data_IF_678804499037
#
_entry.id   IF_678804499037
#
_cell.length_a   1.000
_cell.length_b   1.000
_cell.length_c   1.000
_cell.angle_alpha   90.00
_cell.angle_beta   90.00
_cell.angle_gamma   90.00
#
_symmetry.space_group_name_H-M   'P 1'
#
loop_
_entity.id
_entity.type
_entity.pdbx_description
1 polymer ?
#
# COMPACT_ATOMS: atom_id res chain seq x y z
N UNK A 1 -0.12 -7.79 -41.73
CA UNK A 1 -0.26 -9.52 -41.87
C UNK A 1 0.54 -10.35 -40.62
N UNK A 2 1.30 -10.07 -39.97
CA UNK A 2 1.98 -10.34 -38.73
C UNK A 2 1.11 -10.86 -37.56
N UNK A 3 0.38 -10.31 -37.18
CA UNK A 3 -0.33 -10.13 -36.03
C UNK A 3 -2.02 -10.67 -36.76
N UNK A 4 -2.51 -10.43 -37.65
CA UNK A 4 -3.47 -11.41 -38.15
C UNK A 4 -2.35 -12.88 -38.34
N UNK A 5 -1.45 -13.13 -38.75
CA UNK A 5 -0.73 -14.66 -38.23
C UNK A 5 -0.59 -14.73 -37.02
N UNK A 6 -0.29 -14.10 -36.14
CA UNK A 6 -0.25 -14.23 -34.75
C UNK A 6 -1.73 -14.43 -34.11
N UNK A 7 -3.32 -13.70 -34.57
CA UNK A 7 -4.41 -14.17 -33.93
C UNK A 7 -4.54 -15.33 -34.77
N UNK A 8 -3.98 -15.47 -35.85
CA UNK A 8 -4.08 -16.58 -36.67
C UNK A 8 -3.01 -18.15 -36.09
N UNK A 9 -1.71 -17.64 -35.55
CA UNK A 9 -0.87 -18.03 -34.72
C UNK A 9 -1.67 -18.79 -33.84
N UNK A 10 -2.45 -17.82 -33.06
CA UNK A 10 -2.87 -18.23 -31.79
C UNK A 10 -4.39 -18.99 -32.01
N UNK A 11 -4.82 -18.56 -32.61
CA UNK A 11 -6.11 -18.88 -33.25
C UNK A 11 -5.99 -21.00 -34.06
N UNK A 12 -4.78 -21.15 -34.41
CA UNK A 12 -4.34 -21.84 -35.03
C UNK A 12 -3.98 -23.10 -34.09
N UNK A 13 -2.75 -22.52 -33.71
CA UNK A 13 -2.21 -23.25 -32.17
C UNK A 13 -3.55 -23.29 -31.43
N UNK A 14 -4.94 -23.02 -31.19
CA UNK A 14 -5.82 -23.34 -30.40
C UNK A 14 -6.47 -24.21 -31.45
N UNK A 15 -6.69 -24.31 -32.38
CA UNK A 15 -7.09 -25.52 -32.90
C UNK A 15 -6.48 -26.42 -33.70
N UNK A 16 -4.94 -26.71 -33.61
CA UNK A 16 -4.27 -27.67 -33.39
C UNK A 16 -3.84 -28.19 -32.77
N UNK A 17 -5.39 -29.20 -32.40
CA UNK A 17 -4.43 -30.08 -31.05
C UNK A 17 -3.21 -31.13 -30.78
N UNK A 18 -2.50 -30.68 -31.74
CA UNK A 18 -1.77 -32.13 -31.94
C UNK A 18 -0.42 -31.64 -31.79
N UNK A 19 0.45 -30.39 -31.66
CA UNK A 19 1.50 -29.84 -32.38
C UNK A 19 2.52 -29.74 -30.92
N UNK A 20 3.43 -30.18 -30.97
CA UNK A 20 4.85 -29.83 -29.71
C UNK A 20 5.80 -28.59 -30.09
N UNK A 21 5.30 -27.98 -31.85
CA UNK A 21 5.64 -26.49 -32.07
C UNK A 21 5.25 -25.68 -31.85
N UNK A 22 4.58 -25.50 -31.11
CA UNK A 22 4.04 -24.16 -30.37
C UNK A 22 4.64 -23.13 -29.71
N UNK A 23 5.25 -24.08 -28.54
CA UNK A 23 6.15 -23.50 -27.74
C UNK A 23 7.38 -22.80 -28.02
N UNK A 24 7.68 -24.18 -29.38
CA UNK A 24 9.25 -23.23 -30.21
C UNK A 24 8.92 -22.34 -31.08
N UNK A 25 7.38 -22.25 -31.34
CA UNK A 25 7.26 -20.48 -32.70
C UNK A 25 7.05 -19.80 -31.60
N UNK A 26 6.15 -20.19 -30.18
CA UNK A 26 6.30 -18.74 -29.16
C UNK A 26 7.50 -18.51 -29.11
N UNK A 27 8.60 -19.11 -28.40
CA UNK A 27 9.94 -18.61 -28.13
C UNK A 27 10.11 -18.35 -29.29
N UNK A 28 10.16 -18.63 -30.47
CA UNK A 28 10.88 -18.25 -32.03
C UNK A 28 10.80 -16.53 -32.34
N UNK A 29 9.33 -16.34 -31.90
CA UNK A 29 8.96 -15.08 -32.15
C UNK A 29 9.05 -14.65 -31.27
N UNK A 30 8.84 -14.61 -29.53
CA UNK A 30 9.28 -14.12 -28.90
C UNK A 30 10.94 -13.61 -29.16
N UNK A 31 11.63 -13.77 -29.03
CA UNK A 31 12.74 -14.12 -29.41
C UNK A 31 13.43 -13.52 -31.10
N UNK A 32 12.54 -13.53 -31.97
CA UNK A 32 13.31 -13.01 -33.10
C UNK A 32 12.85 -11.39 -33.11
N UNK A 33 12.05 -11.13 -33.04
CA UNK A 33 11.13 -9.92 -32.96
C UNK A 33 11.34 -8.60 -32.05
N UNK A 34 12.67 -7.99 -31.94
CA UNK A 34 13.12 -6.57 -30.91
C UNK A 34 11.83 -5.82 -30.28
N UNK A 35 11.71 -5.08 -28.80
CA UNK A 35 10.97 -4.62 -28.18
C UNK A 35 10.47 -3.43 -29.61
N UNK A 36 11.27 -3.01 -30.17
CA UNK A 36 10.79 -1.87 -31.22
C UNK A 36 9.84 -2.58 -32.28
N UNK A 37 10.53 -3.35 -33.35
CA UNK A 37 9.59 -3.91 -34.11
C UNK A 37 8.53 -4.53 -33.74
N UNK A 38 8.58 -5.24 -32.39
CA UNK A 38 6.96 -5.41 -31.14
C UNK A 38 5.86 -4.24 -31.47
N UNK A 39 5.96 -2.98 -30.63
CA UNK A 39 5.35 -1.60 -31.15
C UNK A 39 5.14 -1.51 -32.62
N UNK A 40 5.62 -1.38 -33.16
CA UNK A 40 6.26 -0.72 -34.49
C UNK A 40 4.79 -1.84 -35.60
N UNK A 41 4.53 -3.18 -35.00
CA UNK A 41 3.65 -4.38 -34.96
C UNK A 41 2.20 -3.80 -35.08
N UNK A 42 2.40 -3.66 -33.28
CA UNK A 42 1.33 -3.63 -33.05
C UNK A 42 0.16 -1.81 -33.63
N UNK A 43 1.05 -0.62 -33.47
CA UNK A 43 0.68 0.78 -33.96
C UNK A 43 0.57 -0.11 -35.74
N UNK A 44 1.74 -0.63 -36.94
CA UNK A 44 1.34 -0.96 -38.30
C UNK A 44 -0.17 -2.20 -38.62
N UNK A 45 -0.99 -2.29 -37.32
CA UNK A 45 -2.34 -2.73 -37.14
C UNK A 45 -3.10 -1.91 -36.68
N UNK A 46 -2.96 -1.06 -36.28
CA UNK A 46 -4.19 0.10 -35.81
C UNK A 46 -3.84 0.24 -34.46
N UNK A 47 -3.14 -0.91 -33.59
CA UNK A 47 -3.58 -1.27 -32.21
C UNK A 47 -3.18 -0.32 -31.11
N UNK A 48 -2.83 -0.75 -29.84
CA UNK A 48 -2.46 0.47 -29.04
C UNK A 48 -1.94 -1.17 -27.98
N UNK A 49 -0.90 -1.08 -26.90
CA UNK A 49 -0.69 -1.81 -25.69
C UNK A 49 -1.87 -1.80 -25.20
N UNK A 50 -3.16 -1.49 -24.91
CA UNK A 50 -4.06 -1.53 -24.30
C UNK A 50 -4.91 -2.79 -24.49
N UNK A 51 -4.73 -2.32 -26.27
CA UNK A 51 -5.51 -3.45 -27.40
C UNK A 51 -5.08 -4.35 -26.56
N UNK A 52 -3.76 -4.76 -26.92
CA UNK A 52 -3.36 -6.20 -26.88
C UNK A 52 -3.31 -6.64 -25.37
N UNK A 53 -3.43 -5.53 -24.52
CA UNK A 53 -3.47 -6.19 -23.21
C UNK A 53 -5.14 -6.50 -22.69
N UNK A 54 -6.18 -6.11 -23.27
CA UNK A 54 -7.33 -6.68 -23.48
C UNK A 54 -7.41 -7.89 -24.38
N UNK A 55 -6.23 -7.99 -25.45
CA UNK A 55 -6.76 -9.02 -26.01
C UNK A 55 -5.95 -10.36 -25.11
N UNK A 56 -4.87 -10.40 -24.41
CA UNK A 56 -4.51 -10.72 -23.77
C UNK A 56 -5.71 -11.65 -22.32
N UNK A 57 -6.30 -10.70 -22.05
CA UNK A 57 -6.66 -10.81 -21.00
C UNK A 57 -8.63 -11.61 -21.17
N UNK A 58 -8.78 -11.58 -22.71
CA UNK A 58 -9.99 -11.93 -23.20
C UNK A 58 -9.61 -13.10 -23.13
N UNK A 59 -8.41 -13.41 -24.29
CA UNK A 59 -8.40 -14.96 -24.15
C UNK A 59 -7.79 -15.97 -23.44
N UNK A 60 -7.20 -15.28 -21.88
CA UNK A 60 -7.28 -16.05 -20.66
C UNK A 60 -8.50 -16.06 -20.26
N UNK A 61 -9.22 -15.49 -20.25
CA UNK A 61 -11.17 -15.96 -20.15
C UNK A 61 -11.39 -16.37 -21.09
N UNK A 62 -11.42 -16.96 -21.82
CA UNK A 62 -11.98 -17.52 -23.14
C UNK A 62 -11.19 -19.40 -22.86
N UNK A 63 -10.24 -19.26 -22.31
CA UNK A 63 -9.54 -20.30 -21.79
C UNK A 63 -9.64 -20.82 -20.13
N UNK A 64 -10.09 -19.94 -19.18
CA UNK A 64 -10.50 -19.91 -17.94
C UNK A 64 -11.93 -19.85 -17.99
N UNK A 65 -12.71 -20.43 -18.48
CA UNK A 65 -14.22 -20.34 -18.41
C UNK A 65 -14.74 -20.20 -16.94
N UNK A 66 -14.06 -21.05 -16.23
CA UNK A 66 -14.68 -21.31 -14.80
C UNK A 66 -13.20 -21.38 -13.61
N UNK A 67 -12.57 -20.27 -13.36
CA UNK A 67 -11.76 -20.93 -11.86
C UNK A 67 -11.49 -21.75 -11.11
N UNK A 68 -12.94 -22.74 -11.07
CA UNK A 68 -12.61 -23.76 -10.37
C UNK A 68 -12.82 -24.84 -10.47
N UNK A 69 -12.90 -24.74 -12.36
CA UNK A 69 -12.96 -26.14 -13.00
C UNK A 69 -11.23 -26.46 -13.45
N UNK A 70 -11.09 -27.65 -13.65
CA UNK A 70 -10.12 -28.27 -13.92
C UNK A 70 -9.46 -27.95 -15.34
N UNK A 71 -8.50 -27.38 -16.03
CA UNK A 71 -8.80 -27.09 -17.37
C UNK A 71 -8.01 -28.45 -18.35
N UNK A 72 -8.80 -28.33 -19.15
CA UNK A 72 -8.66 -29.21 -20.72
C UNK A 72 -7.13 -29.26 -21.05
N UNK A 73 -6.25 -30.14 -21.54
CA UNK A 73 -4.89 -30.52 -22.01
C UNK A 73 -4.70 -28.82 -22.92
N UNK A 74 -5.38 -28.94 -23.86
CA UNK A 74 -5.63 -28.16 -24.85
C UNK A 74 -5.44 -26.80 -24.07
N UNK A 75 -6.68 -26.24 -23.24
CA UNK A 75 -6.42 -24.63 -22.78
C UNK A 75 -5.38 -24.99 -22.28
N UNK A 76 -4.48 -25.80 -21.08
CA UNK A 76 -3.37 -25.96 -20.64
C UNK A 76 -2.11 -25.54 -21.20
N UNK A 77 -2.11 -25.97 -22.65
CA UNK A 77 -0.98 -25.68 -23.76
C UNK A 77 -1.60 -24.07 -24.15
N UNK A 78 -2.84 -23.54 -24.34
CA UNK A 78 -2.65 -22.59 -24.90
C UNK A 78 -2.59 -21.03 -23.40
N UNK A 79 -2.87 -21.70 -22.43
CA UNK A 79 -2.77 -20.82 -21.54
C UNK A 79 -0.73 -20.55 -21.24
N UNK A 80 -0.37 -21.47 -21.52
CA UNK A 80 1.67 -21.64 -21.10
C UNK A 80 1.19 -20.97 -22.30
N UNK A 81 1.30 -21.04 -23.69
CA UNK A 81 1.29 -19.93 -24.42
C UNK A 81 1.22 -18.05 -24.23
N UNK A 82 0.31 -18.43 -24.13
CA UNK A 82 -0.30 -16.90 -23.22
C UNK A 82 0.60 -16.27 -22.30
N UNK A 83 0.90 -16.82 -21.14
CA UNK A 83 1.43 -16.60 -20.23
C UNK A 83 3.16 -16.11 -20.74
N UNK A 84 3.83 -17.09 -21.47
CA UNK A 84 5.11 -17.33 -21.97
C UNK A 84 5.12 -15.43 -22.92
N UNK A 85 4.00 -15.63 -23.86
CA UNK A 85 3.97 -14.03 -24.23
C UNK A 85 3.91 -13.06 -23.61
N UNK A 86 2.98 -12.97 -22.57
CA UNK A 86 3.27 -11.98 -21.09
C UNK A 86 4.08 -11.81 -20.79
N UNK A 87 5.07 -12.81 -20.57
CA UNK A 87 6.56 -12.42 -20.36
C UNK A 87 7.26 -11.85 -20.86
N UNK A 88 7.36 -12.45 -22.03
CA UNK A 88 8.13 -11.66 -23.54
C UNK A 88 7.72 -9.90 -23.09
N UNK A 89 6.68 -9.91 -23.47
CA UNK A 89 6.08 -8.40 -23.34
C UNK A 89 6.43 -7.54 -22.14
N UNK A 90 6.14 -8.34 -21.24
CA UNK A 90 6.72 -7.43 -19.82
C UNK A 90 8.29 -7.42 -19.52
N UNK A 91 8.57 -8.25 -20.14
CA UNK A 91 10.40 -8.13 -20.04
C UNK A 91 10.44 -7.05 -21.10
N UNK A 92 10.34 -7.28 -22.02
CA UNK A 92 10.86 -6.33 -23.00
C UNK A 92 10.42 -4.63 -23.17
N UNK A 93 9.80 -4.53 -21.96
CA UNK A 93 8.99 -3.04 -21.35
C UNK A 93 7.43 -2.72 -22.90
N UNK A 94 6.87 -3.64 -23.17
CA UNK A 94 6.56 -3.39 -23.77
C UNK A 94 4.77 -3.13 -23.03
N UNK A 95 4.45 -3.38 -22.19
CA UNK A 95 3.63 -3.98 -20.83
C UNK A 95 4.11 -3.24 -19.76
N UNK A 96 3.66 -1.82 -19.97
CA UNK A 96 4.08 -1.29 -18.80
C UNK A 96 3.28 -1.89 -17.60
N UNK A 97 3.36 -1.55 -16.33
CA UNK A 97 2.82 -1.72 -14.84
C UNK A 97 1.23 -1.37 -14.89
N UNK A 98 1.20 0.07 -15.83
CA UNK A 98 -0.17 0.56 -15.59
C UNK A 98 -0.96 -0.09 -16.76
N UNK A 99 -0.46 -0.52 -17.74
CA UNK A 99 -1.31 -1.32 -18.48
C UNK A 99 -1.83 -2.70 -18.04
N UNK A 100 -0.65 -3.08 -17.45
CA UNK A 100 -1.14 -4.21 -16.93
C UNK A 100 -2.31 -4.59 -15.79
N UNK A 101 -2.36 -3.39 -14.99
CA UNK A 101 -3.08 -3.16 -14.01
C UNK A 101 -4.26 -2.97 -14.71
N UNK A 102 -4.24 -1.83 -15.14
CA UNK A 102 -5.71 -1.01 -15.73
C UNK A 102 -6.16 -2.10 -16.75
N UNK A 103 -5.67 -3.13 -17.48
CA UNK A 103 -6.34 -3.68 -18.62
C UNK A 103 -6.80 -5.08 -17.67
N UNK A 104 -7.10 -5.06 -16.32
CA UNK A 104 -7.08 -6.02 -15.96
C UNK A 104 -6.77 -7.47 -15.93
N UNK A 105 -4.57 -7.56 -16.59
CA UNK A 105 -3.85 -8.80 -16.49
C UNK A 105 -4.02 -9.60 -15.33
N UNK A 106 -3.57 -8.83 -14.21
CA UNK A 106 -3.64 -9.32 -12.68
C UNK A 106 -4.84 -10.09 -12.07
N UNK A 107 -5.84 -9.58 -12.56
CA UNK A 107 -7.41 -10.55 -12.37
C UNK A 107 -7.41 -11.65 -12.91
N UNK A 108 -7.28 -11.47 -14.12
CA UNK A 108 -6.74 -13.15 -15.35
C UNK A 108 -6.19 -13.75 -14.94
N UNK A 109 -5.16 -13.08 -13.87
CA UNK A 109 -3.59 -14.43 -13.77
C UNK A 109 -4.33 -14.78 -12.36
N UNK A 110 -4.82 -13.78 -11.70
CA UNK A 110 -5.44 -14.61 -10.50
C UNK A 110 -6.62 -15.60 -10.79
N UNK A 111 -7.23 -15.50 -11.86
CA UNK A 111 -8.45 -16.67 -12.16
C UNK A 111 -7.55 -17.88 -12.68
N UNK A 112 -6.81 -17.78 -13.56
CA UNK A 112 -5.55 -18.42 -13.90
C UNK A 112 -5.25 -19.28 -12.95
N UNK A 113 -4.20 -18.84 -12.26
CA UNK A 113 -3.34 -19.57 -11.31
C UNK A 113 -4.41 -20.03 -9.97
N UNK A 114 -5.94 -20.20 -10.19
CA UNK A 114 -6.76 -21.04 -9.07
C UNK A 114 -7.11 -22.03 -9.80
N UNK A 115 -7.43 -22.05 -11.48
CA UNK A 115 -7.83 -22.96 -11.89
C UNK A 115 -6.93 -23.63 -12.25
N UNK A 116 -5.67 -23.56 -12.57
CA UNK A 116 -4.28 -24.09 -12.44
C UNK A 116 -3.86 -25.10 -10.74
N UNK A 117 -5.15 -25.43 -9.75
CA UNK A 117 -4.69 -25.63 -8.63
C UNK A 117 -4.88 -27.19 -8.73
N UNK A 118 -6.00 -27.30 -9.91
CA UNK A 118 -6.55 -28.49 -9.89
C UNK A 118 -6.31 -29.52 -10.94
N UNK A 119 -5.14 -28.90 -11.38
CA UNK A 119 -4.13 -29.96 -12.31
C UNK A 119 -3.03 -30.02 -11.51
N UNK A 120 -2.78 -31.33 -11.09
CA UNK A 120 -1.28 -31.93 -10.86
C UNK A 120 -1.02 -31.88 -11.56
N UNK A 121 0.82 -32.10 -11.40
CA UNK A 121 1.81 -32.07 -12.08
C UNK A 121 3.64 -30.97 -12.23
N UNK A 122 3.88 -31.29 -13.09
CA UNK A 122 5.33 -30.14 -12.97
C UNK A 122 4.70 -29.36 -13.95
N UNK A 123 3.87 -29.31 -15.28
CA UNK A 123 3.86 -28.43 -16.10
C UNK A 123 2.46 -27.52 -15.59
N UNK A 124 1.82 -28.00 -14.65
CA UNK A 124 1.14 -26.59 -13.77
C UNK A 124 1.68 -26.00 -12.34
N UNK A 125 2.87 -26.68 -11.95
CA UNK A 125 3.80 -26.06 -11.62
C UNK A 125 4.83 -24.89 -11.87
N UNK A 126 5.11 -25.03 -13.35
CA UNK A 126 6.03 -24.19 -13.81
C UNK A 126 4.73 -22.77 -14.57
N UNK A 127 3.58 -23.20 -14.85
CA UNK A 127 2.94 -22.14 -15.41
C UNK A 127 2.32 -21.55 -14.29
N UNK A 128 2.18 -22.20 -13.23
CA UNK A 128 1.84 -21.59 -11.59
C UNK A 128 3.15 -20.00 -10.96
N UNK A 129 3.99 -20.69 -11.40
CA UNK A 129 5.01 -20.24 -11.13
C UNK A 129 5.13 -18.87 -11.76
N UNK A 130 5.40 -18.83 -13.18
CA UNK A 130 4.78 -18.01 -13.83
C UNK A 130 4.13 -17.08 -13.64
N UNK A 131 2.71 -17.65 -13.53
CA UNK A 131 1.31 -16.49 -13.42
C UNK A 131 2.01 -15.68 -11.86
N UNK A 132 2.54 -16.65 -10.85
CA UNK A 132 2.48 -16.08 -9.66
C UNK A 132 3.32 -14.63 -9.70
N UNK A 133 5.04 -15.01 -10.79
CA UNK A 133 6.38 -14.08 -10.81
C UNK A 133 5.76 -12.87 -11.41
N UNK A 134 4.41 -12.86 -12.41
CA UNK A 134 3.85 -11.99 -12.70
C UNK A 134 2.70 -11.32 -11.75
N UNK A 135 1.71 -11.73 -11.13
CA UNK A 135 1.21 -11.40 -9.87
C UNK A 135 2.24 -10.68 -8.78
N UNK A 136 3.39 -11.24 -8.70
CA UNK A 136 4.41 -10.43 -7.50
C UNK A 136 4.93 -9.37 -8.58
N UNK A 137 5.08 -9.74 -9.78
CA UNK A 137 5.24 -8.10 -10.42
C UNK A 137 4.11 -7.18 -10.58
N UNK A 138 2.92 -7.10 -10.59
CA UNK A 138 2.10 -6.35 -9.74
C UNK A 138 1.84 -5.86 -8.78
N UNK A 139 2.36 -6.70 -7.53
CA UNK A 139 2.08 -6.20 -6.46
C UNK A 139 3.41 -5.99 -5.86
N UNK A 140 4.56 -5.68 -6.33
CA UNK A 140 5.96 -5.15 -6.61
C UNK A 140 5.19 -3.80 -6.69
N UNK A 141 4.30 -3.26 -8.05
CA UNK A 141 4.34 -2.61 -8.73
C UNK A 141 3.72 -0.91 -8.13
N UNK A 142 3.36 0.33 -8.59
CA UNK A 142 3.16 1.01 -8.20
C UNK A 142 1.53 0.94 -8.27
N UNK A 143 0.90 1.88 -7.45
CA UNK A 143 -0.52 2.09 -7.05
C UNK A 143 -1.25 0.84 -6.19
N UNK A 144 -0.70 0.28 -5.24
CA UNK A 144 -1.23 -0.61 -4.45
C UNK A 144 -2.54 -0.25 -4.23
N UNK A 145 -3.04 0.50 -3.93
CA UNK A 145 -4.13 1.20 -4.17
C UNK A 145 -5.70 0.71 -4.77
N UNK A 146 -5.47 1.13 -6.26
CA UNK A 146 -5.72 0.77 -6.73
C UNK A 146 -6.49 -0.49 -7.86
N UNK A 147 -5.07 -1.67 -7.49
CA UNK A 147 -5.63 -2.79 -7.74
C UNK A 147 -5.60 -3.99 -7.34
N UNK A 148 -4.81 -3.97 -6.02
CA UNK A 148 -4.83 -4.99 -4.58
C UNK A 148 -6.47 -5.01 -4.37
N UNK A 149 -7.68 -3.74 -4.18
CA UNK A 149 -9.11 -4.40 -4.31
C UNK A 149 -9.63 -5.12 -5.08
N UNK A 150 -9.18 -5.19 -6.30
CA UNK A 150 -9.71 -5.81 -7.50
C UNK A 150 -9.14 -7.17 -7.56
N UNK A 151 -7.43 -7.45 -7.28
CA UNK A 151 -6.74 -8.48 -7.42
C UNK A 151 -7.65 -9.44 -5.64
N UNK A 152 -7.69 -9.17 -4.42
CA UNK A 152 -8.04 -9.55 -3.42
C UNK A 152 -9.86 -10.07 -3.93
N UNK A 153 -10.73 -9.18 -4.37
CA UNK A 153 -11.99 -9.76 -5.26
C UNK A 153 -11.81 -11.29 -6.04
N UNK A 154 -10.88 -10.85 -6.91
CA UNK A 154 -10.67 -12.26 -7.98
C UNK A 154 -9.64 -13.81 -6.98
N UNK A 155 -9.61 -13.17 -5.85
CA UNK A 155 -8.97 -14.13 -5.47
C UNK A 155 -7.45 -14.22 -4.93
N UNK A 156 -7.05 -13.25 -4.61
CA UNK A 156 -5.61 -13.10 -4.80
C UNK A 156 -4.89 -13.80 -3.58
N UNK A 157 -5.32 -13.90 -2.46
CA UNK A 157 -5.13 -14.71 -1.17
C UNK A 157 -4.95 -16.37 -1.58
N UNK A 158 -6.56 -16.81 -2.30
CA UNK A 158 -6.55 -17.83 -2.87
C UNK A 158 -5.59 -18.79 -3.80
N UNK A 159 -4.91 -17.89 -4.24
CA UNK A 159 -3.57 -17.98 -5.64
C UNK A 159 -2.33 -17.91 -4.24
N UNK A 160 -2.38 -16.99 -3.79
CA UNK A 160 -1.36 -17.16 -2.87
C UNK A 160 -1.12 -19.10 -2.06
N UNK A 161 -2.49 -19.22 -1.53
CA UNK A 161 -2.76 -20.32 -0.87
C UNK A 161 -2.07 -21.88 -1.91
N UNK A 162 -2.92 -21.25 -2.90
CA UNK A 162 -2.35 -22.24 -4.32
C UNK A 162 -1.26 -22.87 -4.81
N UNK A 163 -0.68 -21.35 -4.63
CA UNK A 163 1.33 -21.92 -5.08
C UNK A 163 1.56 -22.38 -4.22
N UNK A 164 1.48 -22.20 -2.97
CA UNK A 164 2.57 -22.38 -1.47
C UNK A 164 1.68 -23.99 -1.52
N UNK A 165 0.64 -24.80 -1.54
CA UNK A 165 0.24 -26.05 -1.48
C UNK A 165 0.68 -26.74 -2.59
N UNK A 166 1.11 -26.43 -3.61
CA UNK A 166 1.36 -27.07 -5.17
C UNK A 166 2.63 -27.65 -4.88
N UNK A 167 2.38 -29.09 -4.88
CA UNK A 167 3.98 -29.72 -4.82
C UNK A 167 4.49 -29.46 -6.45
N UNK A 168 5.89 -29.08 -6.09
CA UNK A 168 6.89 -28.49 -7.72
C UNK A 168 6.79 -27.11 -7.70
N UNK A 169 5.60 -25.90 -7.15
CA UNK A 169 6.14 -24.52 -7.65
C UNK A 169 7.16 -24.19 -7.09
N UNK A 170 7.48 -23.65 -7.59
CA UNK A 170 9.11 -22.53 -7.82
C UNK A 170 9.00 -21.63 -6.83
N UNK A 171 7.75 -21.16 -6.52
CA UNK A 171 7.40 -19.63 -5.91
C UNK A 171 7.65 -19.43 -4.66
N UNK A 172 7.99 -20.33 -3.80
CA UNK A 172 8.14 -19.73 -2.42
C UNK A 172 9.06 -18.42 -2.07
N UNK A 173 10.19 -18.44 -2.95
CA UNK A 173 10.86 -17.13 -2.56
C UNK A 173 10.26 -15.66 -2.78
N UNK A 174 9.38 -16.13 -3.63
CA UNK A 174 8.67 -15.03 -4.26
C UNK A 174 7.03 -14.41 -3.19
N UNK A 175 6.57 -15.92 -2.86
CA UNK A 175 5.72 -16.22 -1.72
C UNK A 175 5.92 -14.96 -0.39
N UNK A 176 7.30 -15.71 -0.13
CA UNK A 176 7.94 -14.53 1.12
C UNK A 176 7.95 -13.56 0.97
N UNK A 177 8.52 -12.84 0.20
CA UNK A 177 8.60 -11.60 0.05
C UNK A 177 7.62 -10.82 -0.40
N UNK A 178 6.54 -11.51 -1.59
CA UNK A 178 5.02 -10.99 -1.61
C UNK A 178 4.45 -10.78 0.52
N UNK A 179 4.13 -11.77 1.17
CA UNK A 179 3.93 -11.86 2.53
C UNK A 179 4.22 -11.02 3.58
N UNK A 180 5.59 -10.81 3.18
CA UNK A 180 6.72 -10.24 4.09
C UNK A 180 6.62 -8.39 3.97
N UNK A 181 6.26 -7.88 3.00
CA UNK A 181 7.03 -6.56 2.25
C UNK A 181 5.36 -6.30 1.73
N UNK A 182 5.55 -6.52 0.89
CA UNK A 182 4.31 -6.27 -0.74
C UNK A 182 2.94 -5.92 0.17
N UNK A 183 2.41 -7.23 0.20
CA UNK A 183 1.09 -6.80 1.18
C UNK A 183 0.72 -6.33 2.12
N UNK A 184 1.95 -6.05 3.09
CA UNK A 184 1.61 -5.10 4.09
C UNK A 184 1.56 -4.32 3.87
N UNK A 185 2.28 -3.69 3.14
CA UNK A 185 2.49 -2.32 2.50
C UNK A 185 1.00 -2.14 2.11
N UNK A 186 0.39 -2.19 1.56
CA UNK A 186 -1.33 -1.91 1.02
C UNK A 186 -1.83 -1.97 1.72
N UNK A 187 -1.92 -2.34 3.17
CA UNK A 187 -2.78 -2.79 4.31
C UNK A 187 -2.69 -0.95 5.16
N UNK A 188 -2.65 -0.83 4.64
CA UNK A 188 -2.53 0.88 4.95
C UNK A 188 -3.75 1.94 4.31
N UNK A 189 -4.58 0.96 3.20
CA UNK A 189 -5.44 1.78 2.44
C UNK A 189 -6.77 0.96 2.97
N UNK A 190 -7.05 1.81 3.06
CA UNK A 190 -8.94 1.73 3.34
C UNK A 190 -9.69 0.56 2.64
N UNK A 191 -9.33 0.62 0.67
CA UNK A 191 -10.10 0.50 0.18
C UNK A 191 -9.42 -1.15 0.13
N UNK A 192 -8.77 -1.32 0.40
CA UNK A 192 -7.42 -2.92 0.28
C UNK A 192 -8.35 -2.82 1.65
N UNK A 193 -8.75 -2.94 3.13
CA UNK A 193 -8.93 -3.26 4.11
C UNK A 193 -10.95 -3.26 3.92
N UNK A 194 -11.21 -2.81 2.91
CA UNK A 194 -12.86 -3.34 2.59
C UNK A 194 -13.08 -4.76 2.02
N UNK A 195 -11.91 -4.87 1.72
CA UNK A 195 -12.54 -6.44 0.67
C UNK A 195 -11.58 -7.33 1.53
N UNK A 196 -10.78 -7.49 2.14
CA UNK A 196 -10.10 -7.93 2.78
C UNK A 196 -10.49 -9.20 3.93
N UNK A 197 -11.60 -9.02 4.52
CA UNK A 197 -12.22 -9.70 5.32
C UNK A 197 -12.81 -10.70 4.82
N UNK A 198 -13.24 -10.63 3.21
CA UNK A 198 -13.80 -11.74 2.28
C UNK A 198 -12.63 -12.32 1.92
N UNK A 199 -11.86 -11.83 1.53
CA UNK A 199 -10.54 -12.38 1.00
C UNK A 199 -9.86 -13.52 2.07
N UNK A 200 -9.86 -13.07 2.94
CA UNK A 200 -9.74 -13.84 4.53
C UNK A 200 -10.32 -15.00 4.22
N UNK A 201 -11.49 -15.13 4.41
CA UNK A 201 -12.78 -15.73 4.81
C UNK A 201 -12.53 -16.86 3.78
N UNK A 202 -12.33 -16.61 2.76
CA UNK A 202 -11.91 -17.62 1.78
C UNK A 202 -11.21 -18.64 1.33
N UNK A 203 -9.84 -18.19 2.52
CA UNK A 203 -8.80 -18.91 2.53
C UNK A 203 -8.75 -19.57 4.35
N UNK A 204 -9.69 -19.07 5.50
CA UNK A 204 -9.56 -19.27 6.49
C UNK A 204 -8.97 -20.54 6.93
N UNK A 205 -9.27 -21.90 5.80
CA UNK A 205 -9.04 -23.38 6.21
C UNK A 205 -8.01 -23.93 6.01
N UNK A 206 -7.29 -23.04 5.32
CA UNK A 206 -5.70 -23.30 4.34
C UNK A 206 -4.89 -23.89 5.18
N UNK A 207 -4.30 -25.65 5.35
CA UNK A 207 -2.89 -25.14 6.36
C UNK A 207 -2.23 -25.31 5.09
N UNK A 208 -1.08 -24.37 5.95
CA UNK A 208 0.11 -23.77 5.33
C UNK A 208 1.26 -24.20 6.38
N UNK A 209 1.15 -25.15 7.15
CA UNK A 209 2.19 -25.53 8.02
C UNK A 209 3.07 -26.19 7.39
N UNK A 210 2.89 -27.01 5.97
CA UNK A 210 4.23 -27.75 5.36
C UNK A 210 4.44 -26.74 4.20
N UNK A 211 3.88 -25.56 3.59
CA UNK A 211 4.09 -24.96 2.82
C UNK A 211 5.20 -23.69 2.79
N UNK A 212 6.35 -24.27 3.83
CA UNK A 212 7.57 -22.98 4.52
C UNK A 212 7.12 -21.52 4.15
N UNK A 213 5.95 -21.34 3.96
CA UNK A 213 5.86 -19.98 4.21
C UNK A 213 4.81 -19.54 5.37
N UNK A 214 4.85 -20.29 6.18
CA UNK A 214 3.37 -20.59 7.35
C UNK A 214 3.62 -19.15 8.26
N UNK A 215 4.92 -18.62 8.55
CA UNK A 215 5.74 -17.36 9.14
C UNK A 215 5.12 -16.36 8.98
N UNK A 216 5.62 -16.40 7.51
CA UNK A 216 5.40 -15.00 6.48
C UNK A 216 3.52 -14.79 6.68
N UNK A 217 3.25 -15.85 5.98
CA UNK A 217 1.30 -15.96 6.31
C UNK A 217 1.06 -15.48 7.62
N UNK A 218 1.27 -16.40 9.30
CA UNK A 218 0.49 -16.15 10.39
C UNK A 218 0.73 -14.53 10.82
N UNK A 219 2.24 -13.94 10.47
CA UNK A 219 2.36 -12.68 10.59
C UNK A 219 1.70 -11.61 9.99
N UNK A 220 1.12 -11.78 8.25
CA UNK A 220 0.41 -11.21 7.52
C UNK A 220 -1.07 -11.10 8.38
N UNK A 221 -1.67 -12.44 8.42
CA UNK A 221 -2.20 -12.39 9.07
C UNK A 221 -2.91 -11.91 10.19
N UNK A 222 -1.75 -11.84 11.49
CA UNK A 222 -1.83 -11.17 12.31
C UNK A 222 -2.18 -9.69 12.22
N UNK A 223 -1.17 -8.76 11.32
CA UNK A 223 -1.16 -7.86 10.95
C UNK A 223 -2.61 -7.10 10.10
N UNK A 224 -2.95 -8.21 9.25
CA UNK A 224 -4.55 -7.72 8.58
C UNK A 224 -5.09 -7.72 9.44
N UNK A 225 -4.98 -8.62 10.57
CA UNK A 225 -6.41 -8.58 11.81
C UNK A 225 -6.64 -7.38 12.41
N UNK A 226 -5.58 -6.88 12.56
CA UNK A 226 -5.06 -5.77 13.40
C UNK A 226 -5.27 -4.36 12.47
N UNK A 227 -5.09 -4.24 11.63
CA UNK A 227 -5.63 -2.95 10.23
C UNK A 227 -6.98 -3.25 10.71
N UNK A 228 -8.20 -4.28 9.81
CA UNK A 228 -9.21 -4.43 9.97
C UNK A 228 -10.09 -3.83 11.57
N UNK A 229 -9.64 -4.31 12.44
CA UNK A 229 -9.87 -3.45 13.48
C UNK A 229 -9.62 -2.05 13.95
N UNK A 230 -9.10 -1.25 13.22
CA UNK A 230 -8.79 0.02 13.19
C UNK A 230 -9.85 0.37 12.08
N UNK A 231 -10.26 -0.22 11.07
CA UNK A 231 -10.85 0.37 9.79
C UNK A 231 -12.34 -0.15 10.39
N UNK A 232 -12.99 -1.03 11.69
CA UNK A 232 -14.25 -1.08 12.33
C UNK A 232 -14.60 -0.08 12.81
N UNK A 233 -13.37 0.65 13.52
CA UNK A 233 -13.56 1.62 14.68
C UNK A 233 -13.51 2.91 13.97
N UNK A 234 -12.78 2.95 13.01
CA UNK A 234 -12.88 4.22 11.79
C UNK A 234 -14.51 4.07 11.34
N UNK A 235 -15.02 3.21 10.93
CA UNK A 235 -15.98 2.90 10.29
C UNK A 235 -17.60 3.02 11.25
N UNK A 236 -17.31 2.68 12.77
CA UNK A 236 -18.26 2.85 13.98
C UNK A 236 -18.09 4.90 13.86
N UNK A 237 -17.44 5.35 13.56
CA UNK A 237 -17.25 7.13 13.43
C UNK A 237 -16.60 7.21 15.16
N UNK A 238 -15.97 6.43 16.02
CA UNK A 238 -15.59 6.33 16.99
C UNK A 238 -14.00 7.22 17.03
N UNK A 239 -13.76 7.81 15.58
CA UNK A 239 -12.70 8.03 15.39
C UNK A 239 -12.86 9.69 15.19
N UNK A 240 -14.25 9.63 15.53
CA UNK A 240 -14.35 11.43 15.74
C UNK A 240 -13.24 12.72 16.62
N UNK A 241 -12.98 12.14 17.15
CA UNK A 241 -11.68 13.06 18.48
C UNK A 241 -10.68 13.18 17.41
N UNK A 242 -10.14 11.86 16.69
CA UNK A 242 -9.27 12.15 15.43
C UNK A 242 -9.19 12.33 14.44
N UNK A 243 -10.64 13.15 14.28
CA UNK A 243 -10.49 13.79 12.68
C UNK A 243 -10.02 15.13 12.69
N UNK A 244 -8.48 15.30 12.53
CA UNK A 244 -8.07 16.72 12.55
C UNK A 244 -8.30 17.32 11.27
N UNK A 245 -9.12 18.52 11.11
CA UNK A 245 -9.46 19.31 9.74
C UNK A 245 -8.56 19.20 9.12
N UNK A 246 -8.92 19.06 7.82
CA UNK A 246 -8.05 19.37 6.54
C UNK A 246 -7.67 20.66 5.75
N UNK A 247 -8.24 21.63 6.39
CA UNK A 247 -7.69 22.71 6.45
C UNK A 247 -6.95 23.65 7.56
N UNK A 248 -5.91 22.95 7.95
CA UNK A 248 -4.77 23.55 8.81
C UNK A 248 -4.81 25.14 9.29
N UNK A 249 -4.53 25.87 8.48
CA UNK A 249 -4.56 27.44 8.49
C UNK A 249 -6.01 27.90 9.08
N UNK A 250 -7.06 27.74 8.26
CA UNK A 250 -8.45 27.94 8.39
C UNK A 250 -8.70 27.57 9.54
N UNK A 251 -8.73 26.37 9.99
CA UNK A 251 -9.38 26.19 11.17
C UNK A 251 -8.40 26.14 12.55
N UNK A 252 -7.06 26.64 12.29
CA UNK A 252 -5.73 26.86 13.23
C UNK A 252 -6.47 28.45 13.67
N UNK A 253 -6.97 28.73 12.48
CA UNK A 253 -7.28 30.42 13.22
C UNK A 253 -8.35 30.95 14.31
N UNK A 254 -9.25 29.80 14.35
CA UNK A 254 -9.91 30.19 14.83
C UNK A 254 -9.63 29.22 16.29
N UNK A 255 -9.49 30.23 17.01
CA UNK A 255 -9.61 29.87 18.90
C UNK A 255 -9.98 28.76 19.69
N UNK A 256 -9.66 27.80 19.66
CA UNK A 256 -10.30 26.73 20.26
C UNK A 256 -10.63 26.80 21.33
N UNK A 257 -10.40 27.73 22.32
CA UNK A 257 -11.39 27.85 23.57
C UNK A 257 -12.64 28.75 23.37
N UNK A 258 -12.68 29.32 22.43
CA UNK A 258 -14.38 29.81 22.02
C UNK A 258 -15.40 28.66 21.45
N UNK A 259 -15.10 27.47 21.52
CA UNK A 259 -16.28 26.51 21.40
C UNK A 259 -16.76 26.17 19.98
N UNK A 260 -16.44 26.94 19.38
CA UNK A 260 -17.22 27.37 17.99
C UNK A 260 -16.50 26.38 16.90
N UNK A 261 -15.56 25.79 16.71
CA UNK A 261 -14.78 25.23 16.07
C UNK A 261 -15.72 23.79 15.00
N UNK A 262 -16.05 23.12 15.61
CA UNK A 262 -17.25 22.19 15.08
C UNK A 262 -17.96 22.56 13.86
N UNK A 263 -18.17 24.00 14.22
CA UNK A 263 -19.65 25.00 13.78
C UNK A 263 -18.56 25.45 11.91
N UNK A 264 -17.50 25.89 12.69
CA UNK A 264 -16.63 26.87 11.83
C UNK A 264 -15.85 25.92 10.35
N UNK A 265 -15.71 24.66 11.14
CA UNK A 265 -15.12 23.87 9.84
C UNK A 265 -16.30 23.25 9.11
N UNK A 266 -17.15 22.54 10.17
CA UNK A 266 -18.36 22.03 9.34
C UNK A 266 -18.85 23.25 7.73
N UNK A 267 -19.28 24.28 8.29
CA UNK A 267 -19.44 25.68 7.85
C UNK A 267 -18.69 25.93 6.58
N UNK A 268 -17.38 26.20 6.26
CA UNK A 268 -16.15 25.87 5.81
C UNK A 268 -16.12 24.78 4.95
N UNK A 269 -16.67 22.91 5.16
CA UNK A 269 -16.94 21.78 4.66
C UNK A 269 -17.87 22.46 3.70
N UNK A 270 -18.91 23.01 3.85
CA UNK A 270 -20.26 23.00 3.70
C UNK A 270 -20.55 24.12 2.14
N UNK A 271 -19.78 25.54 2.68
CA UNK A 271 -19.61 26.66 1.58
C UNK A 271 -18.53 26.66 0.96
N UNK A 272 -17.65 26.20 1.38
CA UNK A 272 -16.30 26.41 0.73
C UNK A 272 -16.32 25.39 -0.94
N UNK A 273 -17.16 24.12 -0.71
CA UNK A 273 -16.61 22.59 -2.13
C UNK A 273 -18.10 22.60 -2.68
N UNK A 274 -18.91 23.74 -2.29
CA UNK A 274 -20.16 23.14 -3.11
C UNK A 274 -20.30 24.24 -4.98
N UNK A 275 -19.33 25.87 -4.27
CA UNK A 275 -19.18 26.88 -5.28
C UNK A 275 -18.31 27.47 -5.35
N UNK A 276 -16.72 26.51 -5.47
CA UNK A 276 -15.51 26.97 -5.63
C UNK A 276 -15.24 26.68 -7.60
N UNK A 277 -15.88 27.66 -8.59
CA UNK A 277 -15.38 28.05 -9.76
C UNK A 277 -13.93 26.86 -9.56
N UNK A 278 -13.96 25.91 -10.67
CA UNK A 278 -12.53 25.63 -10.77
C UNK A 278 -11.09 26.43 -11.26
N UNK A 279 -11.43 27.81 -10.87
CA UNK A 279 -10.40 28.41 -11.18
C UNK A 279 -9.45 29.20 -10.41
N UNK A 280 -10.29 28.89 -9.09
CA UNK A 280 -9.69 29.19 -7.41
C UNK A 280 -9.90 28.32 -6.72
N UNK A 281 -8.64 27.58 -7.51
CA UNK A 281 -7.97 26.41 -6.10
C UNK A 281 -7.52 27.73 -4.71
N UNK A 282 -7.75 27.38 -4.15
CA UNK A 282 -7.00 28.48 -2.56
C UNK A 282 -5.62 27.72 -3.21
N UNK A 283 -4.50 28.66 -3.16
CA UNK A 283 -3.06 27.90 -2.69
C UNK A 283 -3.10 26.77 -1.63
N UNK A 284 -4.07 26.90 -0.92
CA UNK A 284 -3.73 25.69 0.04
C UNK A 284 -4.24 24.47 -0.60
N UNK A 285 -5.13 24.20 -1.05
CA UNK A 285 -5.94 23.25 -1.50
C UNK A 285 -4.96 22.72 -3.02
N UNK A 286 -4.05 23.27 -3.41
CA UNK A 286 -3.21 23.02 -4.12
C UNK A 286 -1.96 22.00 -3.47
N UNK A 287 -1.42 23.08 -2.23
CA UNK A 287 -0.17 22.34 -1.75
C UNK A 287 -0.49 21.34 -0.49
N UNK A 288 -1.99 21.20 -0.40
CA UNK A 288 -2.36 19.56 0.48
C UNK A 288 -1.73 18.73 -0.81
N UNK A 289 -1.41 19.07 -2.46
CA UNK A 289 -1.32 17.92 -3.32
C UNK A 289 0.06 18.24 -4.20
N UNK A 290 1.15 19.07 -3.83
CA UNK A 290 1.78 19.45 -4.59
C UNK A 290 3.08 17.93 -4.53
N UNK A 291 2.94 17.38 -3.50
CA UNK A 291 4.00 16.26 -3.47
C UNK A 291 3.24 14.93 -4.55
N UNK A 292 3.59 14.83 -5.71
CA UNK A 292 3.00 13.76 -6.88
C UNK A 292 1.40 13.13 -6.29
N UNK A 293 0.61 13.58 -6.68
CA UNK A 293 -0.72 13.09 -5.81
C UNK A 293 -0.81 11.87 -5.95
N UNK A 294 -0.71 11.23 -4.81
CA UNK A 294 -1.70 9.92 -4.60
C UNK A 294 -3.05 10.36 -4.27
N UNK A 295 -3.33 9.55 -5.75
CA UNK A 295 -4.69 9.60 -6.47
C UNK A 295 -5.31 8.74 -4.98
N UNK A 296 -5.54 9.43 -4.06
CA UNK A 296 -6.19 8.99 -2.94
C UNK A 296 -7.69 9.68 -2.88
N UNK A 297 -8.72 9.21 -2.57
CA UNK A 297 -9.79 9.71 -1.74
C UNK A 297 -10.02 10.60 -0.81
N UNK A 298 -10.87 11.16 -0.27
CA UNK A 298 -11.18 11.91 1.13
C UNK A 298 -11.36 11.08 2.21
N UNK A 299 -11.66 9.92 1.69
CA UNK A 299 -12.23 8.66 2.96
C UNK A 299 -10.73 8.15 2.85
N UNK A 300 -9.90 7.94 1.90
CA UNK A 300 -8.35 7.26 2.24
C UNK A 300 -8.13 7.89 3.22
N UNK A 301 -7.86 9.38 2.82
CA UNK A 301 -6.74 10.55 3.96
C UNK A 301 -7.31 10.26 4.97
N UNK A 302 -8.37 10.44 5.12
CA UNK A 302 -9.08 10.28 6.54
C UNK A 302 -9.29 8.99 7.52
N UNK A 303 -8.99 8.18 6.93
CA UNK A 303 -8.47 6.44 7.41
C UNK A 303 -6.79 6.63 7.68
N UNK A 304 -6.05 7.37 6.84
CA UNK A 304 -4.45 7.04 7.22
C UNK A 304 -4.59 7.98 8.57
N UNK A 305 -5.13 8.59 8.67
CA UNK A 305 -4.64 9.71 9.93
C UNK A 305 -5.79 8.60 10.89
N UNK A 306 -6.18 8.58 11.09
CA UNK A 306 -7.04 7.35 12.06
C UNK A 306 -6.35 6.09 12.41
N UNK A 307 -5.30 5.67 11.33
CA UNK A 307 -4.49 4.92 11.39
C UNK A 307 -2.87 5.00 12.33
N UNK A 308 -2.43 6.19 11.59
CA UNK A 308 -1.55 6.99 12.22
C UNK A 308 -1.83 6.69 13.84
N UNK A 309 -3.13 7.73 14.42
CA UNK A 309 -3.54 8.02 15.17
C UNK A 309 -3.49 6.91 16.38
N UNK A 310 -3.80 6.13 15.58
CA UNK A 310 -4.15 4.33 16.66
C UNK A 310 -2.58 3.65 16.61
N UNK A 311 -1.81 3.91 15.74
CA UNK A 311 -0.52 3.22 16.25
C UNK A 311 0.73 4.40 16.69
N UNK A 312 0.32 5.86 17.17
CA UNK A 312 0.36 6.70 17.63
C UNK A 312 0.35 6.12 19.16
N UNK A 313 -0.66 6.10 19.23
CA UNK A 313 -1.45 5.76 20.87
C UNK A 313 -1.12 4.69 21.10
N UNK A 314 -0.43 3.56 20.43
CA UNK A 314 -0.31 2.46 21.40
C UNK A 314 1.21 2.30 21.16
N UNK A 315 1.84 3.46 20.94
CA UNK A 315 3.05 2.81 20.53
C UNK A 315 3.78 4.55 21.57
N UNK A 316 2.63 5.13 22.02
CA UNK A 316 3.12 6.49 22.47
C UNK A 316 4.32 6.65 24.02
N UNK A 317 4.31 5.83 24.63
CA UNK A 317 5.47 5.48 25.13
C UNK A 317 6.65 5.39 25.08
N UNK A 318 6.97 4.50 24.03
CA UNK A 318 8.02 4.31 23.06
C UNK A 318 8.57 5.67 22.44
N UNK A 319 7.66 6.17 21.75
CA UNK A 319 7.48 7.22 20.85
C UNK A 319 8.09 8.26 21.79
N UNK A 320 7.26 8.42 23.38
CA UNK A 320 7.67 9.70 23.99
C UNK A 320 9.16 9.54 24.71
N UNK A 321 9.46 8.16 25.14
CA UNK A 321 10.83 7.73 25.75
C UNK A 321 11.96 8.46 24.28
N UNK A 322 11.80 8.00 23.07
CA UNK A 322 12.70 8.32 21.94
C UNK A 322 13.01 9.59 21.91
N UNK A 323 11.86 10.23 21.79
CA UNK A 323 11.14 12.08 21.83
C UNK A 323 12.28 12.59 23.08
N UNK A 324 11.81 11.99 24.46
CA UNK A 324 13.20 12.58 24.97
C UNK A 324 14.17 12.57 25.27
N UNK A 325 14.60 11.30 24.89
CA UNK A 325 15.89 11.17 24.81
C UNK A 325 16.72 12.17 23.66
N UNK A 326 16.03 12.55 22.50
CA UNK A 326 16.25 13.21 21.39
C UNK A 326 16.56 14.50 21.95
N UNK A 327 15.55 15.15 22.82
CA UNK A 327 14.94 16.86 23.72
C UNK A 327 15.73 16.69 24.47
N UNK A 328 17.37 15.95 24.86
CA UNK A 328 18.03 16.18 25.93
C UNK A 328 19.18 16.03 25.02
N UNK A 329 19.77 15.16 23.95
CA UNK A 329 20.57 15.39 23.08
C UNK A 329 20.82 16.93 22.35
N UNK A 330 19.63 17.07 22.01
CA UNK A 330 19.29 18.29 21.06
C UNK A 330 18.22 19.27 21.55
N UNK A 331 18.13 20.44 22.71
CA UNK A 331 17.42 21.00 22.88
C UNK A 331 16.64 22.07 21.86
N UNK A 332 17.69 22.24 21.16
CA UNK A 332 16.97 23.21 19.91
C UNK A 332 15.86 22.51 19.20
N UNK A 333 16.53 21.71 18.59
CA UNK A 333 16.08 21.08 17.27
C UNK A 333 14.75 20.43 17.43
N UNK A 334 14.11 20.88 16.20
CA UNK A 334 12.36 20.25 16.09
C UNK A 334 12.74 18.75 15.10
N UNK A 335 11.90 18.10 15.58
CA UNK A 335 12.00 17.08 15.25
C UNK A 335 10.38 16.55 14.90
N UNK A 336 10.32 15.75 13.91
CA UNK A 336 9.12 14.73 13.44
C UNK A 336 9.23 13.40 13.95
N UNK A 337 8.13 12.71 14.20
CA UNK A 337 7.66 11.48 14.26
C UNK A 337 7.64 10.68 12.73
N UNK A 338 8.49 9.69 12.50
CA UNK A 338 8.29 9.12 10.70
C UNK A 338 7.21 7.95 11.45
N UNK A 339 6.19 7.38 10.73
CA UNK A 339 5.75 6.55 10.54
C UNK A 339 5.81 6.10 9.05
N UNK A 340 6.97 4.87 8.79
CA UNK A 340 7.44 4.25 7.68
C UNK A 340 6.38 3.03 7.38
N UNK A 341 5.23 3.11 6.37
CA UNK A 341 5.05 2.30 5.77
C UNK A 341 5.55 1.46 4.76
N UNK A 342 6.83 1.84 4.79
CA UNK A 342 7.64 1.03 3.40
C UNK A 342 8.64 -0.13 3.92
N UNK A 343 8.96 0.23 4.97
CA UNK A 343 9.69 -1.13 5.49
C UNK A 343 9.61 -2.37 5.89
N UNK A 344 7.68 -2.76 5.78
CA UNK A 344 6.81 -4.02 6.54
C UNK A 344 6.43 -3.49 7.63
N UNK A 345 6.22 -4.89 8.15
CA UNK A 345 6.09 -4.67 9.77
C UNK A 345 7.45 -4.75 10.67
N UNK A 346 7.51 -4.75 11.62
CA UNK A 346 6.50 -3.59 12.41
C UNK A 346 6.06 -2.29 11.98
N UNK A 347 5.83 -1.44 11.89
CA UNK A 347 5.51 -0.43 11.75
C UNK A 347 5.14 0.48 13.07
N UNK A 348 6.17 0.39 13.69
CA UNK A 348 6.74 1.38 14.78
C UNK A 348 7.00 2.63 14.46
N UNK A 349 6.04 3.48 14.95
CA UNK A 349 6.54 4.65 14.99
C UNK A 349 8.00 5.41 15.34
N UNK A 350 9.43 5.16 14.00
CA UNK A 350 10.63 6.04 14.37
C UNK A 350 10.22 7.13 14.66
N UNK A 351 11.24 7.52 15.76
CA UNK A 351 11.95 9.02 15.96
C UNK A 351 12.92 9.12 14.95
N UNK A 352 13.07 9.53 13.32
CA UNK A 352 13.79 9.90 13.02
C UNK A 352 14.42 11.50 13.11
N UNK A 353 15.49 11.53 13.33
CA UNK A 353 16.73 12.77 13.38
C UNK A 353 16.91 13.07 12.03
N UNK A 354 16.10 13.84 10.91
CA UNK A 354 16.83 14.93 10.32
C UNK A 354 17.92 16.19 10.62
N UNK A 355 18.89 15.88 10.35
CA UNK A 355 19.91 16.76 10.52
C UNK A 355 19.88 18.23 10.08
N UNK A 356 19.41 19.68 10.44
CA UNK A 356 19.31 20.68 10.27
C UNK A 356 19.68 21.44 8.78
N UNK A 357 20.64 20.78 8.57
CA UNK A 357 21.78 20.72 6.86
C UNK A 357 21.70 19.91 6.17
N UNK A 358 20.86 18.85 6.01
CA UNK A 358 20.55 17.69 5.00
C UNK A 358 19.64 17.88 4.17
N UNK A 359 20.21 18.02 3.13
CA UNK A 359 19.39 17.93 1.77
C UNK A 359 18.09 17.19 1.78
N UNK A 360 18.12 15.92 2.52
CA UNK A 360 17.29 15.05 2.62
C UNK A 360 15.83 15.52 2.82
N UNK A 361 16.00 16.71 3.29
CA UNK A 361 14.17 17.35 3.90
C UNK A 361 12.81 16.75 3.06
N UNK A 362 11.72 16.50 3.64
CA UNK A 362 10.73 16.44 2.58
C UNK A 362 10.53 18.15 1.65
N UNK A 363 10.48 18.59 0.98
CA UNK A 363 9.76 20.04 0.58
C UNK A 363 9.02 20.21 1.31
N UNK A 364 8.95 21.26 1.90
CA UNK A 364 8.07 22.04 3.31
C UNK A 364 8.59 21.97 4.45
N UNK A 365 9.49 20.78 5.12
CA UNK A 365 9.51 20.63 6.09
C UNK A 365 9.96 22.12 6.75
N UNK A 366 11.26 23.19 6.67
CA UNK A 366 11.36 23.81 6.96
C UNK A 366 9.79 25.06 7.48
N UNK A 367 8.92 25.23 6.58
CA UNK A 367 7.72 25.66 6.48
C UNK A 367 7.27 24.89 7.78
N UNK A 368 6.44 23.23 7.79
CA UNK A 368 6.06 23.07 8.88
C UNK A 368 6.21 23.11 9.99
N UNK A 369 7.96 23.04 10.41
CA UNK A 369 8.57 23.14 11.31
C UNK A 369 8.11 25.28 11.97
N UNK A 370 8.17 25.80 10.91
CA UNK A 370 8.07 26.78 11.46
C UNK A 370 6.65 27.04 12.40
N UNK A 371 5.22 26.79 11.23
CA UNK A 371 4.07 26.26 11.70
C UNK A 371 4.07 25.67 13.16
N UNK A 372 4.62 24.63 13.33
CA UNK A 372 5.19 24.15 14.88
C UNK A 372 5.75 24.24 15.73
N UNK A 373 6.59 25.34 15.65
CA UNK A 373 7.14 26.64 16.25
C UNK A 373 6.26 27.57 17.00
N UNK A 374 5.64 27.88 16.25
CA UNK A 374 4.65 29.01 16.32
C UNK A 374 3.59 28.51 16.42
N UNK A 375 3.02 27.38 16.99
CA UNK A 375 2.22 26.59 17.56
C UNK A 375 1.91 26.57 19.35
N UNK A 376 3.64 26.71 19.87
CA UNK A 376 4.10 26.51 21.20
C UNK A 376 3.93 25.60 21.61
N UNK A 377 3.71 24.19 20.69
CA UNK A 377 3.96 23.31 21.24
C UNK A 377 2.43 22.26 21.12
N UNK A 378 1.42 22.73 20.36
CA UNK A 378 0.04 22.38 19.93
C UNK A 378 0.19 21.56 18.87
N UNK A 379 1.61 21.56 18.16
CA UNK A 379 1.22 20.45 16.57
C UNK A 379 2.51 19.94 17.02
N UNK A 380 2.37 18.62 17.40
CA UNK A 380 3.57 17.32 16.56
C UNK A 380 3.59 17.13 15.19
N UNK A 381 4.81 17.17 14.59
CA UNK A 381 4.88 16.88 13.32
C UNK A 381 4.72 15.14 13.10
N UNK A 382 4.37 15.13 12.18
CA UNK A 382 4.62 13.51 12.29
C UNK A 382 4.37 13.37 10.18
N UNK A 383 5.27 12.68 10.14
CA UNK A 383 5.58 12.23 9.22
C UNK A 383 5.06 10.74 8.59
N UNK A 384 4.50 10.45 7.64
CA UNK A 384 4.24 9.41 7.43
C UNK A 384 4.90 8.90 5.83
N UNK A 385 5.79 7.90 5.86
CA UNK A 385 6.32 7.55 4.31
C UNK A 385 5.44 5.79 4.33
N UNK A 386 4.86 6.27 2.42
CA UNK A 386 3.97 5.25 2.30
C UNK A 386 4.85 4.67 0.54
N UNK A 387 5.02 3.33 0.79
CA UNK A 387 5.12 2.81 -0.51
C UNK A 387 4.29 2.90 -1.58
N UNK A 388 4.59 3.61 -2.52
CA UNK A 388 4.08 3.79 -4.17
C UNK A 388 4.66 3.14 -4.88
N UNK A 389 5.37 2.47 -5.09
CA UNK A 389 5.74 0.91 -5.59
C UNK A 389 6.94 0.24 -4.70
N UNK A 390 7.01 -1.11 -4.40
CA UNK A 390 8.08 -2.02 -3.88
C UNK A 390 9.47 -1.63 -3.93
N UNK A 391 10.01 -0.34 -3.26
CA UNK A 391 11.70 -0.72 -3.23
C UNK A 391 11.88 0.42 -4.06
N UNK A 392 11.66 1.07 -4.73
CA UNK A 392 11.75 1.90 -6.16
C UNK A 392 11.40 3.73 -5.84
N UNK A 393 10.33 3.77 -5.81
CA UNK A 393 9.67 5.57 -5.03
C UNK A 393 8.84 5.30 -3.84
N UNK A 394 9.00 5.89 -2.85
CA UNK A 394 8.86 6.62 -1.94
C UNK A 394 8.17 7.30 -1.84
N UNK A 395 6.83 7.71 -1.32
CA UNK A 395 6.17 8.63 -1.33
C UNK A 395 5.88 9.24 0.40
N UNK A 396 6.00 10.30 0.62
CA UNK A 396 6.00 10.87 1.62
C UNK A 396 4.83 11.69 1.56
N UNK A 397 4.69 12.18 2.97
CA UNK A 397 3.30 13.29 3.45
C UNK A 397 3.32 13.38 4.42
N UNK A 398 3.09 14.83 4.65
CA UNK A 398 3.00 15.33 6.20
C UNK A 398 1.49 15.20 6.59
N UNK A 399 1.39 14.48 7.88
CA UNK A 399 0.68 14.23 8.38
C UNK A 399 0.26 15.15 9.18
N UNK A 400 0.10 16.30 9.38
CA UNK A 400 -0.42 16.81 10.65
C UNK A 400 -1.61 16.68 11.81
N UNK A 401 -0.66 15.89 12.62
CA UNK A 401 -1.26 15.68 13.93
C UNK A 401 -1.06 16.22 14.73
N UNK A 402 -2.77 16.28 15.77
CA UNK A 402 -2.46 17.47 17.01
C UNK A 402 -1.75 17.03 18.02
N UNK A 403 -1.02 17.48 18.71
CA UNK A 403 -0.47 16.46 20.45
C UNK A 403 -1.30 16.37 21.06
N UNK A 404 -1.52 15.67 21.59
CA UNK A 404 -2.38 15.02 22.71
C UNK A 404 -3.07 16.62 23.88
N UNK A 405 -1.85 17.46 24.13
CA UNK A 405 -2.08 19.04 24.03
C UNK A 405 -0.56 19.54 24.46
N UNK A 406 -0.33 21.14 24.32
CA UNK A 406 0.29 21.65 24.53
C UNK A 406 1.19 21.23 26.40
N UNK A 407 0.25 20.83 26.85
CA UNK A 407 0.90 20.33 28.43
C UNK A 407 1.98 19.42 27.92
N UNK A 408 1.53 18.40 26.94
CA UNK A 408 2.15 17.05 26.43
C UNK A 408 3.92 17.03 26.31
N UNK A 409 3.74 18.03 25.46
CA UNK A 409 4.91 18.64 24.75
C UNK A 409 6.09 19.34 25.84
N UNK A 410 5.13 20.12 26.78
CA UNK A 410 5.86 20.94 27.75
C UNK A 410 6.04 20.30 28.78
N UNK A 411 5.53 18.84 29.06
CA UNK A 411 5.44 18.04 30.41
C UNK A 411 6.86 17.27 29.37
N UNK A 412 6.95 16.64 28.15
CA UNK A 412 8.05 15.97 27.71
C UNK A 412 9.65 16.79 27.29
N UNK A 413 9.25 17.72 27.16
CA UNK A 413 10.11 18.75 27.49
C UNK A 413 10.96 19.38 29.22
N UNK A 414 10.26 19.55 29.45
CA UNK A 414 10.55 19.24 31.14
C UNK A 414 11.58 17.92 31.68
N UNK A 415 10.76 16.96 30.81
CA UNK A 415 11.40 15.88 31.47
C UNK A 415 12.72 15.41 31.13
N UNK A 416 12.94 15.90 29.73
CA UNK A 416 14.40 16.06 29.00
C UNK A 416 15.17 16.72 29.40
N UNK A 417 14.78 17.52 30.33
CA UNK A 417 15.89 18.72 30.76
C UNK A 417 16.25 18.27 31.78
N UNK A 418 15.04 17.72 32.81
CA UNK A 418 15.33 16.58 33.83
C UNK A 418 16.53 15.70 33.96
N UNK A 419 16.51 14.96 32.64
CA UNK A 419 17.46 13.34 32.60
C UNK A 419 18.89 13.81 32.93
N UNK A 420 19.37 14.79 32.24
CA UNK A 420 20.88 15.18 32.91
C UNK A 420 20.69 15.30 34.97
N UNK A 421 20.05 15.53 35.52
CA UNK A 421 19.86 15.35 36.54
C UNK A 421 19.75 13.77 37.43
N UNK A 422 19.46 12.90 36.91
CA UNK A 422 18.85 11.52 37.23
C UNK A 422 19.90 10.28 36.69
N UNK A 423 20.33 10.13 37.99
CA UNK A 423 21.93 8.83 37.23
C UNK A 423 21.23 7.86 37.15
N UNK A 424 21.62 6.68 37.24
CA UNK A 424 21.54 5.35 36.90
C UNK A 424 20.08 4.87 37.46
N UNK A 425 19.40 5.11 38.46
CA UNK A 425 18.28 4.69 38.74
C UNK A 425 17.18 5.73 38.44
N UNK A 426 17.68 6.72 37.59
CA UNK A 426 16.90 7.75 36.86
C UNK A 426 15.85 7.22 35.83
N UNK A 427 16.22 5.76 35.47
CA UNK A 427 14.79 5.30 34.50
C UNK A 427 13.66 5.04 34.76
N UNK A 428 13.31 4.53 36.51
CA UNK A 428 12.49 4.30 36.88
C UNK A 428 11.34 5.35 36.86
N UNK A 429 12.39 6.64 37.61
CA UNK A 429 11.08 7.52 37.58
C UNK A 429 11.30 8.46 36.47
N UNK A 430 11.94 8.67 35.36
CA UNK A 430 11.59 8.73 34.04
C UNK A 430 10.47 8.39 33.94
N UNK A 431 9.91 6.81 33.90
CA UNK A 431 8.70 5.75 33.49
C UNK A 431 7.86 6.80 34.49
N UNK A 432 7.49 6.50 35.31
CA UNK A 432 6.63 7.37 36.80
C UNK A 432 6.39 9.07 35.90
N UNK A 433 7.13 9.65 35.58
CA UNK A 433 6.37 11.23 35.28
C UNK A 433 6.01 10.59 33.56
N UNK A 434 6.54 10.17 32.91
CA UNK A 434 5.64 9.54 31.69
C UNK A 434 4.64 9.37 31.91
N UNK A 435 4.36 8.14 32.62
CA UNK A 435 3.00 7.67 33.09
C UNK A 435 1.86 8.60 34.16
N UNK A 436 2.82 9.78 34.64
CA UNK A 436 1.92 11.00 35.36
C UNK A 436 1.02 11.87 34.12
N UNK A 437 2.31 12.40 33.15
CA UNK A 437 1.71 12.95 31.92
C UNK A 437 0.40 12.26 31.36
N UNK A 438 0.67 10.85 31.27
CA UNK A 438 -0.07 9.90 30.35
C UNK A 438 -1.25 10.43 31.07
N UNK A 439 -1.77 10.00 32.40
CA UNK A 439 -2.57 9.99 33.44
C UNK A 439 -3.65 11.02 32.73
N UNK A 440 -2.68 12.35 33.22
CA UNK A 440 -2.77 13.55 33.37
C UNK A 440 -4.05 14.62 31.51
N UNK A 441 -3.46 13.63 31.24
CA UNK A 441 -3.67 14.14 29.17
C UNK A 441 -5.18 13.04 29.19
N UNK A 442 -4.95 11.25 29.50
CA UNK A 442 -6.23 10.65 29.21
C UNK A 442 -7.52 11.80 30.29
N UNK A 443 -7.18 11.96 31.19
CA UNK A 443 -8.01 12.45 31.92
C UNK A 443 -8.81 13.96 31.50
N UNK A 444 -8.25 14.79 30.50
CA UNK A 444 -8.16 16.06 30.16
C UNK A 444 -9.34 15.64 28.58
N UNK A 445 -8.69 14.21 28.38
CA UNK A 445 -9.57 13.84 26.77
C UNK A 445 -10.72 13.06 26.99
N UNK A 446 -11.27 12.81 28.34
CA UNK A 446 -12.66 12.06 28.90
C UNK A 446 -13.81 13.13 29.25
N UNK A 447 -12.78 14.03 29.32
CA UNK A 447 -14.14 15.49 29.97
C UNK A 447 -14.39 16.41 28.36
N UNK A 448 -13.93 15.82 27.60
CA UNK A 448 -14.26 16.51 26.59
C UNK A 448 -15.20 15.91 25.06
#
# INVERSE_FOLDING_TARGET
MVARLWVFCVDQALFARRYPGVDVLCRFIARAISPAHFDELIEGLGGTQTHLATLIVKHIRLVVCDPRTPLSISNLFQLHALVLFLTTASFRGTLSREIFTACGIARALVECTCALTHIPGPESGDLLFLCFQHLHWAVAGERLNKWIPGALRCGLLRAIVACATHSGCGSIPLLRKTLAEELPQSLVYYNVLRHLPKALWEVHHADLTASGISAEWSAFVKLAQARLSVSKIFDSGNHLSSRACDSTKECQRWDWNEGNHRGACSALSTEGFGKLNSNIISPLAHWICVETPLDLSKRELSFLRALLHHEYTANKHTIWLRQIAFMNAHPSTVFYTLFDYTAGPPFAGEVEILPQSDSTYPPDFEQRAAEARASGGRLELHYMRVAVSAGEKTHGRWIPMRSSSAAVADGLRSIARDVHSLGPEGRETLLERIRVLEKETSDIISIH
#
